data_IF_091526250492
#
_entry.id   IF_091526250492
#
_cell.length_a   1.000
_cell.length_b   1.000
_cell.length_c   1.000
_cell.angle_alpha   90.00
_cell.angle_beta   90.00
_cell.angle_gamma   90.00
#
_symmetry.space_group_name_H-M   'P 1'
#
loop_
_entity.id
_entity.type
_entity.pdbx_description
1 polymer ?
#
# COMPACT_ATOMS: atom_id res chain seq x y z
N UNK A 1 -17.24 -23.98 -20.74
CA UNK A 1 -17.21 -23.21 -19.86
C UNK A 1 -17.53 -21.88 -20.85
N UNK A 2 -18.55 -21.03 -20.32
CA UNK A 2 -18.96 -19.37 -20.56
C UNK A 2 -17.94 -18.60 -20.34
N UNK A 3 -17.60 -17.79 -21.66
CA UNK A 3 -16.45 -17.00 -21.49
C UNK A 3 -17.02 -15.34 -21.20
N UNK A 4 -16.19 -15.01 -20.33
CA UNK A 4 -16.76 -13.88 -19.48
C UNK A 4 -15.82 -12.48 -20.01
N UNK A 5 -16.70 -11.39 -20.48
CA UNK A 5 -15.47 -9.96 -20.19
C UNK A 5 -15.15 -9.69 -19.06
N UNK A 6 -14.16 -9.15 -18.87
CA UNK A 6 -13.82 -8.06 -17.79
C UNK A 6 -15.01 -7.32 -16.88
N UNK A 7 -15.75 -6.78 -17.68
CA UNK A 7 -16.74 -6.13 -17.15
C UNK A 7 -17.96 -7.57 -16.25
N UNK A 8 -17.81 -8.59 -16.83
CA UNK A 8 -18.74 -9.99 -16.27
C UNK A 8 -18.01 -10.16 -14.98
N UNK A 9 -16.25 -10.08 -14.83
CA UNK A 9 -15.86 -10.30 -13.70
C UNK A 9 -15.64 -9.68 -12.64
N UNK A 10 -16.24 -8.23 -13.39
CA UNK A 10 -15.83 -6.71 -12.13
C UNK A 10 -17.46 -6.99 -11.69
N UNK A 11 -18.43 -7.35 -12.25
CA UNK A 11 -20.10 -7.39 -11.77
C UNK A 11 -20.07 -8.68 -10.72
N UNK A 12 -19.54 -9.86 -11.16
CA UNK A 12 -18.91 -10.92 -10.12
C UNK A 12 -18.52 -10.29 -8.98
N UNK A 13 -17.58 -9.50 -8.82
CA UNK A 13 -16.65 -9.05 -7.69
C UNK A 13 -17.45 -8.24 -7.31
N UNK A 14 -18.34 -7.38 -7.21
CA UNK A 14 -18.88 -6.25 -7.02
C UNK A 14 -20.24 -7.05 -5.90
N UNK A 15 -21.03 -8.43 -7.05
CA UNK A 15 -21.90 -9.22 -6.42
C UNK A 15 -21.33 -9.69 -5.21
N UNK A 16 -20.39 -10.37 -5.11
CA UNK A 16 -19.77 -10.70 -4.01
C UNK A 16 -19.12 -10.20 -2.97
N UNK A 17 -18.76 -9.17 -3.17
CA UNK A 17 -18.61 -7.84 -2.40
C UNK A 17 -19.80 -7.66 -1.27
N UNK A 18 -20.49 -7.41 -2.42
CA UNK A 18 -21.83 -6.44 -1.60
C UNK A 18 -22.39 -7.44 -0.43
N UNK A 19 -22.58 -8.81 -1.19
CA UNK A 19 -23.25 -9.55 -0.37
C UNK A 19 -22.30 -10.16 0.82
N UNK A 20 -20.78 -10.25 0.77
CA UNK A 20 -20.24 -10.67 1.73
C UNK A 20 -19.94 -9.58 3.12
N UNK A 21 -20.50 -8.13 2.78
CA UNK A 21 -19.90 -7.29 3.09
C UNK A 21 -21.52 -6.99 4.06
N UNK A 22 -22.78 -7.82 3.68
CA UNK A 22 -23.99 -7.32 3.93
C UNK A 22 -24.53 -5.69 4.23
N UNK A 23 -24.57 -5.22 2.90
CA UNK A 23 -24.29 -3.62 2.44
C UNK A 23 -25.95 -3.43 2.68
N UNK A 24 -26.83 -4.53 1.79
CA UNK A 24 -27.68 -3.64 1.45
C UNK A 24 -28.52 -3.32 3.10
N UNK A 25 -28.70 -4.53 4.11
CA UNK A 25 -29.60 -4.85 5.29
C UNK A 25 -28.62 -3.31 6.26
N UNK A 26 -27.89 -3.04 6.06
CA UNK A 26 -27.20 -1.97 6.65
C UNK A 26 -27.64 -0.16 5.81
N UNK A 27 -28.35 -0.26 5.20
CA UNK A 27 -29.01 0.85 4.00
C UNK A 27 -28.02 1.43 3.43
N UNK A 28 -26.72 0.24 2.84
CA UNK A 28 -26.28 1.03 1.44
C UNK A 28 -26.53 1.07 0.52
N UNK A 29 -26.18 1.69 -0.67
CA UNK A 29 -26.57 1.70 -2.33
C UNK A 29 -25.83 1.36 -3.36
N UNK A 30 -25.93 0.52 -3.85
CA UNK A 30 -25.15 0.17 -5.14
C UNK A 30 -25.66 1.30 -6.15
N UNK A 31 -24.48 2.37 -6.55
CA UNK A 31 -24.55 3.19 -8.00
C UNK A 31 -24.06 2.41 -9.07
N UNK A 32 -24.57 2.92 -10.30
CA UNK A 32 -24.35 2.59 -11.63
C UNK A 32 -22.90 2.44 -11.69
N UNK A 33 -22.13 3.29 -11.64
CA UNK A 33 -20.64 2.84 -11.76
C UNK A 33 -20.08 1.86 -11.04
N UNK A 34 -21.02 0.74 -10.19
CA UNK A 34 -20.41 0.05 -9.31
C UNK A 34 -20.15 0.37 -7.29
N UNK A 35 -19.68 1.34 -7.64
CA UNK A 35 -19.15 2.17 -6.04
C UNK A 35 -20.64 1.84 -5.35
N UNK A 36 -20.25 1.44 -3.94
CA UNK A 36 -21.24 1.42 -2.86
C UNK A 36 -21.30 2.63 -2.17
N UNK A 37 -22.43 3.13 -1.67
CA UNK A 37 -22.51 4.71 -0.90
C UNK A 37 -23.54 4.48 0.52
N UNK A 38 -23.21 4.91 1.11
CA UNK A 38 -24.17 5.17 2.44
C UNK A 38 -24.21 6.99 2.40
N UNK A 39 -25.61 7.34 2.48
CA UNK A 39 -25.44 8.92 3.04
C UNK A 39 -26.31 9.33 4.26
N UNK A 40 -25.60 10.07 5.03
CA UNK A 40 -26.17 10.11 6.51
C UNK A 40 -26.62 11.59 6.60
N UNK A 41 -27.93 12.07 7.16
CA UNK A 41 -28.70 13.30 7.58
C UNK A 41 -27.45 14.38 7.92
N UNK A 42 -26.55 13.82 8.49
CA UNK A 42 -25.64 15.07 8.89
C UNK A 42 -24.51 15.52 7.72
N UNK A 43 -24.64 15.00 6.58
CA UNK A 43 -24.23 15.45 5.41
C UNK A 43 -22.67 14.11 5.42
N UNK A 44 -22.41 13.72 6.34
CA UNK A 44 -21.61 12.65 5.61
C UNK A 44 -21.57 11.46 5.01
N UNK A 45 -20.50 10.92 4.30
CA UNK A 45 -20.95 10.14 3.19
C UNK A 45 -19.21 9.21 3.27
N UNK A 46 -20.63 7.73 3.37
CA UNK A 46 -20.03 6.67 3.25
C UNK A 46 -19.39 6.11 1.99
N UNK A 47 -17.82 5.33 1.64
CA UNK A 47 -17.94 5.41 0.17
C UNK A 47 -17.25 3.89 -0.11
N UNK A 48 -17.49 3.02 -0.48
CA UNK A 48 -16.69 2.19 -1.40
C UNK A 48 -16.82 2.73 -2.44
N UNK A 49 -15.03 2.80 -2.67
CA UNK A 49 -14.69 3.20 -4.22
C UNK A 49 -13.85 2.24 -5.08
N UNK A 50 -14.13 1.54 -5.85
CA UNK A 50 -13.38 0.91 -7.03
C UNK A 50 -13.09 1.29 -8.69
N UNK A 51 -12.19 1.34 -8.55
CA UNK A 51 -11.24 1.33 -9.86
C UNK A 51 -10.90 0.82 -11.01
N UNK A 52 -11.30 0.61 -11.80
CA UNK A 52 -10.87 -0.27 -12.84
C UNK A 52 -9.48 0.20 -14.09
N UNK A 53 -8.68 -0.83 -13.94
CA UNK A 53 -7.66 -0.36 -14.70
C UNK A 53 -8.24 -0.42 -16.37
N UNK A 54 -7.98 0.66 -17.18
CA UNK A 54 -7.77 0.86 -18.62
C UNK A 54 -7.24 -0.25 -19.42
N UNK A 55 -6.75 -1.25 -18.67
CA UNK A 55 -5.95 -2.28 -19.56
C UNK A 55 -6.38 -3.78 -18.74
N UNK A 56 -7.85 -3.62 -18.72
CA UNK A 56 -8.19 -5.12 -18.34
C UNK A 56 -8.67 -5.63 -19.83
N UNK A 57 -8.22 -7.09 -19.99
CA UNK A 57 -9.08 -7.50 -20.83
C UNK A 57 -8.63 -9.30 -20.56
N UNK A 58 -9.31 -10.08 -21.30
CA UNK A 58 -9.54 -11.02 -21.39
C UNK A 58 -9.01 -12.10 -22.83
N UNK A 59 -8.11 -12.88 -22.97
CA UNK A 59 -8.34 -13.75 -24.39
C UNK A 59 -8.22 -15.05 -24.10
N UNK A 60 -9.29 -15.73 -24.21
CA UNK A 60 -9.17 -17.15 -24.26
C UNK A 60 -8.77 -18.59 -25.19
N UNK A 61 -8.26 -17.69 -26.28
CA UNK A 61 -7.72 -18.44 -27.40
C UNK A 61 -6.35 -19.15 -26.92
N UNK A 62 -4.96 -18.02 -26.01
CA UNK A 62 -4.35 -18.04 -25.59
C UNK A 62 -4.09 -18.07 -23.88
N UNK A 63 -5.53 -18.39 -23.37
CA UNK A 63 -5.23 -18.59 -22.11
C UNK A 63 -4.95 -17.34 -20.92
N UNK A 64 -5.08 -16.45 -21.58
CA UNK A 64 -4.29 -15.10 -20.64
C UNK A 64 -5.31 -14.20 -20.45
N UNK A 65 -5.48 -13.01 -19.73
CA UNK A 65 -5.94 -12.46 -19.12
C UNK A 65 -5.71 -11.52 -18.06
N UNK A 66 -6.02 -10.06 -18.17
CA UNK A 66 -5.81 -8.97 -16.96
C UNK A 66 -7.14 -8.29 -16.25
N UNK A 67 -7.58 -8.45 -15.22
CA UNK A 67 -8.70 -7.62 -14.73
C UNK A 67 -7.69 -7.51 -13.41
N UNK A 68 -7.64 -5.88 -13.28
CA UNK A 68 -7.31 -5.25 -12.35
C UNK A 68 -7.84 -4.31 -11.63
N UNK A 69 -8.46 -4.07 -10.46
CA UNK A 69 -9.10 -3.36 -9.72
C UNK A 69 -8.68 -2.87 -8.61
N UNK A 70 -9.18 -1.89 -8.30
CA UNK A 70 -8.20 -0.62 -7.22
C UNK A 70 -9.50 -0.41 -6.28
N UNK A 71 -9.42 -0.43 -4.79
CA UNK A 71 -10.45 -0.49 -3.86
C UNK A 71 -10.06 0.73 -2.66
N UNK A 72 -10.74 1.53 -2.45
CA UNK A 72 -10.26 2.30 -1.17
C UNK A 72 -12.08 2.59 -0.58
N UNK A 73 -11.77 2.30 0.88
CA UNK A 73 -13.01 2.98 1.81
C UNK A 73 -13.02 4.80 2.14
N UNK A 74 -13.60 5.39 1.98
CA UNK A 74 -14.08 6.80 2.38
C UNK A 74 -14.66 7.16 3.03
N UNK A 75 -14.52 8.13 4.27
CA UNK A 75 -15.79 8.58 4.41
C UNK A 75 -15.69 10.39 4.21
N UNK A 76 -16.67 11.32 3.79
CA UNK A 76 -16.86 12.32 3.34
C UNK A 76 -17.18 13.25 3.76
N UNK A 77 -17.32 14.50 3.75
CA UNK A 77 -17.83 15.63 4.37
C UNK A 77 -18.29 16.96 3.39
N UNK A 78 -19.27 16.89 2.48
CA UNK A 78 -18.72 17.99 1.36
C UNK A 78 -18.22 17.20 0.56
N UNK A 79 -16.48 18.53 0.46
CA UNK A 79 -15.35 18.13 -0.35
C UNK A 79 -14.48 17.62 0.47
N UNK A 80 -14.55 17.50 1.71
CA UNK A 80 -13.50 17.23 2.70
C UNK A 80 -13.67 15.77 2.88
N UNK A 81 -12.27 14.40 2.22
CA UNK A 81 -11.88 13.64 2.61
C UNK A 81 -11.40 13.56 3.89
N UNK A 82 -12.35 12.95 5.01
CA UNK A 82 -12.09 12.99 6.53
C UNK A 82 -11.22 11.47 6.84
N UNK A 83 -11.57 10.64 6.45
CA UNK A 83 -11.28 8.79 6.53
C UNK A 83 -11.08 8.24 5.34
N UNK A 84 -9.56 7.20 5.50
CA UNK A 84 -9.26 7.15 3.79
C UNK A 84 -8.78 5.55 4.51
N UNK A 85 -9.16 4.20 4.34
CA UNK A 85 -8.71 2.51 4.47
C UNK A 85 -8.50 2.29 2.89
N UNK A 86 -7.79 1.86 2.93
CA UNK A 86 -6.78 1.02 1.62
C UNK A 86 -6.27 -0.15 1.57
N UNK A 87 -6.50 -1.30 1.32
CA UNK A 87 -5.44 -2.20 0.94
C UNK A 87 -4.42 -2.20 0.24
N UNK A 88 -3.27 -2.32 0.81
CA UNK A 88 -2.25 -2.44 -0.13
C UNK A 88 -1.62 -3.46 -0.92
N UNK A 89 -1.86 -3.31 -2.51
CA UNK A 89 -1.49 -4.39 -2.88
C UNK A 89 0.03 -5.10 -2.72
N UNK A 90 0.01 -6.14 -2.96
CA UNK A 90 1.38 -6.81 -2.66
C UNK A 90 2.26 -6.60 -3.84
N UNK A 91 2.06 -6.69 -4.97
CA UNK A 91 2.56 -5.99 -6.00
C UNK A 91 3.46 -4.84 -6.21
N UNK A 92 2.39 -3.86 -5.25
CA UNK A 92 2.83 -2.50 -5.53
C UNK A 92 1.56 -1.94 -6.60
N UNK A 93 1.81 -0.79 -6.52
CA UNK A 93 0.29 -0.44 -7.25
C UNK A 93 -0.99 -0.11 -6.32
N UNK A 94 -1.89 0.68 -7.01
CA UNK A 94 -3.17 1.03 -6.51
C UNK A 94 -4.04 -0.15 -6.85
N UNK A 95 -4.20 -1.50 -7.46
CA UNK A 95 -4.93 -2.15 -8.31
C UNK A 95 -4.46 -3.76 -7.76
N UNK A 96 -5.40 -4.41 -7.80
CA UNK A 96 -5.04 -6.25 -7.55
C UNK A 96 -5.46 -6.83 -8.72
N UNK A 97 -4.89 -8.02 -9.27
CA UNK A 97 -5.01 -8.61 -10.54
C UNK A 97 -6.22 -10.04 -9.65
N UNK A 98 -7.34 -9.77 -10.27
CA UNK A 98 -8.55 -10.21 -10.05
C UNK A 98 -8.66 -11.47 -10.67
N UNK A 99 -8.02 -11.88 -10.68
CA UNK A 99 -8.08 -13.40 -11.92
C UNK A 99 -7.14 -14.25 -11.33
N UNK A 100 -7.62 -15.74 -11.23
CA UNK A 100 -6.79 -16.84 -11.38
C UNK A 100 -6.29 -17.23 -12.60
N UNK A 101 -5.14 -17.98 -12.31
CA UNK A 101 -4.68 -18.66 -13.90
C UNK A 101 -5.96 -19.34 -14.72
N UNK A 102 -6.95 -19.91 -14.36
CA UNK A 102 -7.99 -20.36 -14.99
C UNK A 102 -8.93 -19.02 -15.34
N UNK A 103 -8.82 -17.99 -15.56
CA UNK A 103 -9.33 -16.81 -16.16
C UNK A 103 -10.87 -16.59 -15.16
N UNK A 104 -10.50 -16.85 -13.90
CA UNK A 104 -12.05 -16.94 -13.37
C UNK A 104 -11.65 -15.66 -12.40
N UNK A 105 -12.51 -14.92 -11.75
CA UNK A 105 -12.56 -14.14 -10.06
C UNK A 105 -11.95 -15.05 -8.86
N UNK A 106 -10.83 -13.99 -8.53
CA UNK A 106 -10.29 -14.63 -7.60
C UNK A 106 -11.06 -14.87 -6.50
N UNK A 107 -11.94 -15.51 -5.90
CA UNK A 107 -12.52 -15.78 -4.44
C UNK A 107 -11.78 -15.84 -3.23
N UNK A 108 -10.63 -16.57 -3.43
CA UNK A 108 -9.50 -16.66 -2.30
C UNK A 108 -9.16 -15.19 -2.13
N UNK A 109 -8.57 -14.57 -2.96
CA UNK A 109 -8.32 -12.93 -2.53
C UNK A 109 -9.42 -11.85 -1.83
N UNK A 110 -10.38 -12.47 -2.77
CA UNK A 110 -11.89 -11.57 -2.04
C UNK A 110 -11.80 -12.03 -1.00
N UNK A 111 -11.73 -13.03 -0.35
CA UNK A 111 -11.79 -13.47 1.21
C UNK A 111 -11.32 -12.97 2.19
N UNK A 112 -9.83 -12.37 1.53
CA UNK A 112 -9.03 -11.74 2.41
C UNK A 112 -9.30 -9.90 2.43
N UNK A 113 -10.21 -9.70 1.42
CA UNK A 113 -10.46 -8.29 1.99
C UNK A 113 -11.37 -7.74 2.96
N UNK A 114 -12.51 -9.26 2.98
CA UNK A 114 -13.88 -8.93 3.40
C UNK A 114 -13.47 -8.61 4.71
N UNK A 115 -12.75 -9.51 5.61
CA UNK A 115 -12.70 -9.24 7.32
C UNK A 115 -11.83 -7.91 7.10
N UNK A 116 -10.68 -7.56 6.48
CA UNK A 116 -10.30 -6.05 6.49
C UNK A 116 -10.86 -5.03 6.52
N UNK A 117 -11.91 -4.90 5.41
CA UNK A 117 -13.31 -4.19 4.78
C UNK A 117 -13.94 -3.70 6.08
N UNK A 118 -14.37 -4.95 6.70
CA UNK A 118 -15.36 -4.99 8.29
C UNK A 118 -14.80 -4.36 9.31
N UNK A 119 -13.26 -4.58 9.77
CA UNK A 119 -12.64 -4.24 10.80
C UNK A 119 -12.27 -3.18 10.65
N UNK A 120 -11.87 -2.77 9.39
CA UNK A 120 -11.48 -1.18 9.84
C UNK A 120 -12.12 -0.20 8.52
N UNK A 121 -13.35 -0.25 8.43
CA UNK A 121 -14.11 0.31 7.37
C UNK A 121 -15.63 0.16 8.54
N UNK A 122 -16.56 -0.70 8.13
CA UNK A 122 -17.27 -0.89 8.45
C UNK A 122 -18.31 -0.76 9.96
N UNK A 123 -17.07 -1.40 11.08
CA UNK A 123 -17.31 -1.61 12.22
C UNK A 123 -16.23 -0.12 12.92
N UNK A 124 -15.78 0.66 12.31
CA UNK A 124 -15.26 1.70 12.34
C UNK A 124 -16.63 2.83 12.15
N UNK A 125 -17.29 2.79 11.14
CA UNK A 125 -18.41 3.53 11.21
C UNK A 125 -19.06 3.45 11.97
N UNK A 126 -19.47 1.99 11.92
CA UNK A 126 -20.45 1.29 13.51
C UNK A 126 -20.41 2.47 14.91
N UNK A 127 -18.90 2.20 15.38
CA UNK A 127 -18.70 2.91 16.59
C UNK A 127 -18.53 4.14 16.30
N UNK A 128 -18.47 4.98 15.40
CA UNK A 128 -18.21 6.08 14.78
C UNK A 128 -19.48 6.98 14.70
N UNK A 129 -20.39 6.35 14.54
CA UNK A 129 -21.93 6.74 14.23
C UNK A 129 -22.92 6.67 15.84
N UNK A 130 -21.97 5.69 17.10
CA UNK A 130 -22.28 5.59 18.28
C UNK A 130 -21.92 7.10 19.01
N UNK A 131 -20.34 6.88 19.04
CA UNK A 131 -19.50 7.41 19.71
C UNK A 131 -18.37 8.15 18.62
N UNK A 132 -18.24 9.00 18.20
CA UNK A 132 -17.03 10.00 17.26
C UNK A 132 -15.62 10.00 17.98
N UNK A 133 -15.82 10.43 19.52
CA UNK A 133 -14.65 10.45 20.10
C UNK A 133 -13.85 8.76 20.82
N UNK A 134 -14.78 8.21 21.23
CA UNK A 134 -14.36 6.74 21.20
C UNK A 134 -13.46 6.32 19.82
N UNK A 135 -14.14 6.36 18.51
CA UNK A 135 -13.92 5.46 17.81
C UNK A 135 -12.83 6.39 17.37
N UNK A 136 -12.41 7.40 17.60
CA UNK A 136 -11.07 8.19 16.86
C UNK A 136 -10.06 7.87 17.98
N UNK A 137 -10.09 7.27 19.00
CA UNK A 137 -9.18 6.84 19.88
C UNK A 137 -7.50 6.28 19.01
N UNK A 138 -8.14 5.17 18.67
CA UNK A 138 -7.37 4.16 18.00
C UNK A 138 -6.76 4.83 16.71
N UNK A 139 -6.65 6.12 16.13
CA UNK A 139 -6.83 6.48 14.92
C UNK A 139 -6.45 7.61 15.09
N UNK A 140 -5.83 8.35 16.15
CA UNK A 140 -5.43 9.66 16.23
C UNK A 140 -4.07 9.91 15.72
N UNK A 141 -3.93 9.34 14.60
CA UNK A 141 -2.37 9.83 13.52
C UNK A 141 -3.42 9.89 12.16
N UNK A 142 -2.16 10.90 11.64
CA UNK A 142 -2.36 10.56 10.37
C UNK A 142 -2.66 10.01 9.89
N UNK A 143 -1.79 8.92 9.76
CA UNK A 143 -1.75 7.42 9.04
C UNK A 143 -1.53 6.24 10.48
N UNK A 144 -2.21 5.31 10.08
CA UNK A 144 -2.02 4.05 11.12
C UNK A 144 -1.71 2.79 9.83
N UNK A 145 -1.48 1.84 10.27
CA UNK A 145 -0.91 0.89 9.34
C UNK A 145 -0.85 -0.76 9.78
N UNK A 146 -0.67 -1.37 8.98
CA UNK A 146 -0.71 -2.64 9.31
C UNK A 146 0.94 -2.92 9.57
N UNK A 147 1.44 -3.92 10.95
CA UNK A 147 2.43 -4.12 10.80
C UNK A 147 3.39 -4.47 9.38
N UNK A 148 2.90 -5.18 8.84
CA UNK A 148 3.15 -6.21 8.09
C UNK A 148 2.96 -5.34 6.65
N UNK A 149 2.19 -4.20 6.52
CA UNK A 149 2.13 -3.00 5.59
C UNK A 149 0.95 -3.30 4.36
N UNK A 150 0.31 -4.22 4.69
CA UNK A 150 -0.73 -4.77 4.27
C UNK A 150 -2.15 -3.96 3.52
N UNK A 151 -2.43 -3.13 4.86
CA UNK A 151 -2.95 -1.95 4.87
C UNK A 151 -3.21 -0.67 5.75
N UNK A 152 -3.89 0.40 5.41
CA UNK A 152 -3.68 1.82 5.46
C UNK A 152 -4.39 2.31 5.90
N UNK A 153 -4.87 3.14 7.07
CA UNK A 153 -6.12 4.26 7.06
C UNK A 153 -5.59 5.39 7.13
N UNK A 154 -6.08 6.55 6.54
CA UNK A 154 -5.22 7.92 6.61
C UNK A 154 -6.73 8.88 7.42
N UNK A 155 -6.32 8.96 8.50
CA UNK A 155 -7.20 10.20 9.16
C UNK A 155 -7.24 12.13 8.74
N UNK A 156 -7.51 12.39 8.45
CA UNK A 156 -7.36 13.61 7.90
C UNK A 156 -7.82 14.56 9.43
N UNK A 157 -6.96 15.76 9.60
CA UNK A 157 -7.05 16.57 11.15
C UNK A 157 -7.83 17.00 10.78
N UNK A 158 -8.90 17.58 10.04
CA UNK A 158 -10.92 18.31 10.16
C UNK A 158 -11.41 17.13 10.55
N UNK A 159 -11.10 15.50 10.71
CA UNK A 159 -12.07 14.77 11.21
C UNK A 159 -11.97 15.01 12.65
N UNK A 160 -10.93 15.32 13.00
CA UNK A 160 -10.25 15.02 14.89
C UNK A 160 -10.81 16.30 15.10
N UNK A 161 -10.55 17.43 14.26
CA UNK A 161 -11.35 18.53 14.31
C UNK A 161 -12.81 18.82 14.50
N UNK A 162 -13.34 18.28 14.20
CA UNK A 162 -15.18 17.93 13.84
C UNK A 162 -15.29 17.32 14.98
N UNK A 163 -14.94 15.94 15.19
CA UNK A 163 -15.36 15.04 15.93
C UNK A 163 -14.60 14.46 17.02
N UNK A 164 -13.18 14.40 17.41
CA UNK A 164 -12.81 14.62 18.26
C UNK A 164 -12.41 15.76 19.51
N UNK A 165 -11.83 15.08 20.90
CA UNK A 165 -11.33 16.28 21.69
C UNK A 165 -9.96 16.97 21.76
N UNK A 166 -10.10 17.95 22.36
CA UNK A 166 -8.98 19.13 22.19
C UNK A 166 -7.85 18.28 22.70
N UNK A 167 -7.89 17.12 23.52
CA UNK A 167 -6.84 16.24 24.00
C UNK A 167 -6.37 15.14 22.27
N UNK A 168 -7.44 14.60 21.94
CA UNK A 168 -7.43 13.89 20.77
C UNK A 168 -7.06 14.92 19.74
N UNK A 169 -7.14 15.94 19.22
CA UNK A 169 -6.67 17.10 18.21
C UNK A 169 -4.96 17.39 18.53
N UNK A 170 -4.55 17.23 19.63
CA UNK A 170 -3.23 17.57 20.24
C UNK A 170 -2.38 16.39 20.39
N UNK A 171 -2.86 15.24 20.58
CA UNK A 171 -2.56 14.29 20.35
C UNK A 171 -2.29 13.93 18.83
N UNK A 172 -3.24 14.22 17.70
CA UNK A 172 -3.24 14.00 16.48
C UNK A 172 -1.66 15.16 15.74
N UNK A 173 -1.65 16.40 16.11
CA UNK A 173 -0.69 16.82 15.71
C UNK A 173 0.86 16.74 16.58
N UNK A 174 0.68 16.43 17.19
CA UNK A 174 1.99 15.60 18.01
C UNK A 174 2.34 14.28 16.86
N UNK A 175 1.45 13.64 16.65
CA UNK A 175 2.01 12.84 15.86
C UNK A 175 2.13 12.88 14.33
N UNK A 176 2.16 13.73 13.65
CA UNK A 176 1.94 14.13 12.84
C UNK A 176 3.56 15.10 12.73
N UNK A 177 3.73 15.71 13.98
CA UNK A 177 5.52 16.13 13.92
C UNK A 177 5.99 14.49 14.28
N UNK A 178 5.59 13.57 14.61
CA UNK A 178 6.35 12.73 15.05
C UNK A 178 6.98 11.96 13.39
N UNK A 179 5.79 11.71 12.74
CA UNK A 179 6.01 11.02 11.66
C UNK A 179 6.89 11.96 10.20
N UNK A 180 6.90 13.54 10.72
CA UNK A 180 7.72 14.34 9.98
C UNK A 180 9.34 13.43 10.21
N UNK A 181 9.32 13.27 11.41
CA UNK A 181 10.68 12.84 11.53
C UNK A 181 11.45 12.18 10.98
N UNK A 182 12.84 12.54 10.49
CA UNK A 182 13.57 11.78 9.75
C UNK A 182 13.68 9.96 9.95
N UNK A 183 13.54 9.56 11.55
CA UNK A 183 13.56 8.07 11.26
C UNK A 183 12.21 7.98 10.98
N UNK A 184 11.04 8.28 11.66
CA UNK A 184 9.64 7.96 10.97
C UNK A 184 9.71 7.96 9.41
N UNK A 185 9.75 8.43 8.54
CA UNK A 185 10.11 8.59 7.24
C UNK A 185 10.66 7.37 6.94
N UNK A 186 12.73 7.44 7.22
CA UNK A 186 13.05 6.08 7.06
C UNK A 186 12.69 4.77 7.42
N UNK A 187 11.99 4.37 8.00
CA UNK A 187 11.04 3.31 9.00
C UNK A 187 10.12 3.25 8.08
N UNK A 188 9.09 4.06 7.86
CA UNK A 188 8.04 3.49 6.78
C UNK A 188 8.32 3.63 5.47
N UNK A 189 9.29 4.32 4.46
CA UNK A 189 9.52 3.90 3.34
C UNK A 189 10.52 2.55 3.61
N UNK A 190 11.50 2.33 4.10
CA UNK A 190 12.30 1.48 4.08
C UNK A 190 10.89 0.15 4.30
N UNK A 191 10.21 0.23 5.12
CA UNK A 191 9.54 -0.92 5.84
C UNK A 191 8.34 -1.17 4.24
N UNK A 192 7.52 -0.19 3.61
CA UNK A 192 6.69 -0.35 2.54
C UNK A 192 7.88 -1.18 1.60
N UNK A 193 8.71 -0.48 1.54
CA UNK A 193 9.55 -1.00 -0.01
C UNK A 193 9.65 -2.47 0.70
N UNK A 194 10.43 -3.29 1.85
CA UNK A 194 10.38 -4.50 2.63
C UNK A 194 9.44 -5.22 1.77
N UNK A 195 7.85 -4.87 2.64
CA UNK A 195 6.74 -5.36 2.08
C UNK A 195 6.85 -5.51 0.61
N UNK A 196 6.75 -4.85 -0.49
CA UNK A 196 6.56 -4.42 -1.93
C UNK A 196 8.00 -5.87 -2.02
N UNK A 197 8.64 -5.39 -1.80
CA UNK A 197 10.05 -6.82 -2.49
C UNK A 197 9.78 -7.90 -2.04
N UNK A 198 9.51 -8.60 -0.66
CA UNK A 198 9.37 -9.75 -0.50
C UNK A 198 8.12 -10.39 -1.21
N UNK A 199 7.14 -9.67 -1.56
CA UNK A 199 5.90 -10.37 -2.79
C UNK A 199 6.33 -9.60 -4.29
N UNK A 200 6.92 -9.40 -4.41
CA UNK A 200 7.19 -9.14 -6.10
C UNK A 200 7.71 -10.61 -6.52
N UNK A 201 7.14 -10.81 -7.89
CA UNK A 201 7.74 -11.93 -8.41
C UNK A 201 8.73 -11.83 -9.20
N UNK A 202 9.24 -10.58 -9.59
CA UNK A 202 10.80 -10.08 -10.50
C UNK A 202 11.88 -10.45 -9.78
N UNK A 203 11.68 -9.95 -8.28
CA UNK A 203 12.80 -10.34 -7.37
C UNK A 203 13.47 -11.39 -7.01
N UNK A 204 14.56 -11.65 -6.76
CA UNK A 204 15.81 -12.80 -7.04
C UNK A 204 15.69 -12.99 -5.35
N UNK A 205 14.75 -13.80 -4.52
CA UNK A 205 14.39 -13.61 -3.39
C UNK A 205 16.04 -14.48 -2.29
N UNK A 206 16.31 -15.95 -3.72
CA UNK A 206 17.27 -16.83 -3.20
C UNK A 206 18.49 -16.08 -3.34
N UNK A 207 18.34 -15.25 -4.44
CA UNK A 207 19.99 -14.09 -4.39
C UNK A 207 20.41 -13.09 -3.34
N UNK A 208 18.86 -12.60 -2.95
CA UNK A 208 18.94 -11.56 -1.69
C UNK A 208 19.03 -12.27 -0.51
N UNK A 209 18.63 -13.37 -0.14
CA UNK A 209 18.59 -14.29 1.50
C UNK A 209 20.30 -14.69 1.01
N UNK A 210 21.12 -14.91 -0.23
CA UNK A 210 21.99 -15.45 0.21
C UNK A 210 23.49 -14.62 0.29
N UNK A 211 23.04 -12.83 0.19
CA UNK A 211 24.01 -12.06 0.42
C UNK A 211 24.75 -12.33 2.35
N UNK A 212 25.84 -11.64 2.07
CA UNK A 212 26.85 -11.65 3.60
C UNK A 212 26.38 -9.82 4.06
N UNK A 213 26.87 -9.70 5.36
CA UNK A 213 26.68 -8.38 5.64
C UNK A 213 27.61 -7.69 5.03
N UNK A 214 29.30 -8.78 4.77
CA UNK A 214 30.46 -8.01 4.73
C UNK A 214 30.14 -7.34 3.01
N UNK A 215 29.64 -8.43 2.61
CA UNK A 215 29.46 -7.90 0.81
C UNK A 215 28.59 -6.64 0.47
N UNK A 216 27.05 -6.49 1.54
CA UNK A 216 26.86 -5.69 1.10
C UNK A 216 27.06 -4.59 1.51
N UNK A 217 27.80 -4.28 2.65
CA UNK A 217 28.57 -2.98 3.22
C UNK A 217 29.85 -2.49 2.37
N UNK A 218 30.31 -3.76 1.19
CA UNK A 218 31.19 -3.36 0.36
C UNK A 218 30.39 -2.64 -0.48
N UNK A 219 29.06 -2.93 -1.00
CA UNK A 219 28.23 -2.42 -2.14
C UNK A 219 27.93 -0.91 -1.53
N UNK A 220 26.89 -1.00 -0.06
CA UNK A 220 26.52 0.76 0.45
C UNK A 220 27.57 1.50 0.79
N UNK A 221 28.39 1.08 1.49
CA UNK A 221 29.26 2.06 1.92
C UNK A 221 30.01 3.27 0.96
N UNK A 222 30.34 3.12 -0.19
CA UNK A 222 30.92 3.81 -1.34
C UNK A 222 29.78 5.06 -1.84
N UNK A 223 28.37 4.38 -1.77
CA UNK A 223 26.91 5.51 -2.48
C UNK A 223 27.23 6.43 -0.99
N UNK A 224 27.13 6.16 0.44
CA UNK A 224 26.93 6.56 1.64
C UNK A 224 28.00 7.70 1.71
N UNK A 225 29.68 7.46 1.39
CA UNK A 225 30.55 8.03 1.37
C UNK A 225 30.28 9.36 0.57
N UNK A 226 29.83 8.93 -1.32
CA UNK A 226 29.64 10.13 -2.22
C UNK A 226 28.66 10.64 -1.81
N UNK A 227 27.32 10.53 -1.33
CA UNK A 227 26.20 11.06 -0.93
C UNK A 227 26.66 12.01 0.19
N UNK A 228 27.83 11.87 1.17
CA UNK A 228 28.08 12.86 2.65
C UNK A 228 28.88 13.55 1.17
N UNK A 229 30.14 13.29 0.72
CA UNK A 229 31.27 14.48 -0.13
C UNK A 229 30.12 15.34 -1.16
N UNK A 230 29.17 15.38 -1.84
CA UNK A 230 28.23 15.56 -2.49
C UNK A 230 27.10 16.32 -1.61
N UNK A 231 26.92 16.57 -0.47
CA UNK A 231 25.86 17.13 0.42
C UNK A 231 24.32 16.61 0.14
N UNK A 232 24.51 15.51 -0.39
CA UNK A 232 23.24 14.54 -0.95
C UNK A 232 22.30 13.79 0.19
N UNK A 233 23.37 13.46 1.14
CA UNK A 233 23.44 12.85 2.43
C UNK A 233 22.47 13.45 3.56
N UNK A 234 20.98 13.17 3.45
CA UNK A 234 20.07 14.00 4.18
C UNK A 234 20.41 13.12 5.77
N UNK A 235 19.59 13.69 6.46
CA UNK A 235 18.86 12.79 8.07
C UNK A 235 18.04 11.73 7.62
N UNK A 236 17.13 11.68 6.52
CA UNK A 236 16.17 10.65 6.27
C UNK A 236 17.14 9.36 5.91
N UNK A 237 18.59 9.76 5.14
CA UNK A 237 19.26 8.93 4.26
C UNK A 237 20.05 8.12 5.58
N UNK A 238 20.46 9.04 7.06
CA UNK A 238 21.15 8.80 7.86
C UNK A 238 20.47 7.83 8.66
N UNK A 239 18.99 8.32 9.36
CA UNK A 239 17.83 7.51 9.96
C UNK A 239 17.82 5.92 8.92
N UNK A 240 17.73 5.57 7.61
CA UNK A 240 17.87 5.19 7.28
C UNK A 240 19.31 4.25 6.86
N UNK A 241 20.18 4.34 6.67
CA UNK A 241 21.21 3.82 6.92
C UNK A 241 21.67 2.77 8.26
N UNK A 242 21.08 3.80 9.56
CA UNK A 242 21.25 2.96 10.83
C UNK A 242 20.10 1.89 10.84
N UNK A 243 19.12 1.83 10.59
CA UNK A 243 18.53 0.95 10.30
C UNK A 243 18.95 -0.24 9.38
N UNK A 244 19.57 -0.09 8.33
CA UNK A 244 20.27 -1.08 7.41
C UNK A 244 21.03 -1.39 8.36
N UNK A 245 22.07 -0.78 9.43
CA UNK A 245 22.93 -1.20 10.05
C UNK A 245 22.67 -2.30 11.23
N UNK A 246 21.57 -2.49 11.78
CA UNK A 246 20.13 -2.89 12.90
C UNK A 246 20.31 -4.26 12.22
N UNK A 247 19.76 -4.13 11.31
CA UNK A 247 19.15 -5.50 10.32
C UNK A 247 19.95 -6.81 10.51
N UNK A 248 19.77 -7.94 10.74
CA UNK A 248 20.35 -8.88 10.72
C UNK A 248 19.97 -9.96 9.90
N UNK A 249 18.34 -10.08 9.41
CA UNK A 249 17.70 -10.79 8.44
C UNK A 249 18.54 -10.56 6.71
N UNK A 250 19.29 -11.15 6.38
CA UNK A 250 19.60 -11.64 5.10
C UNK A 250 19.38 -10.57 3.94
N UNK A 251 17.74 -10.80 3.86
CA UNK A 251 17.25 -10.43 2.39
C UNK A 251 16.65 -8.98 3.28
N UNK A 252 15.96 -8.78 4.19
CA UNK A 252 15.67 -7.64 4.31
C UNK A 252 16.42 -6.72 4.40
N UNK A 253 18.15 -6.87 4.70
CA UNK A 253 19.04 -6.21 4.49
C UNK A 253 19.70 -6.31 2.87
N UNK A 254 19.70 -6.79 2.55
CA UNK A 254 19.57 -6.73 1.01
C UNK A 254 18.74 -5.55 0.63
N UNK A 255 17.48 -6.01 0.76
CA UNK A 255 16.40 -4.97 0.44
C UNK A 255 16.71 -3.50 1.12
N UNK A 256 17.10 -3.53 2.09
CA UNK A 256 17.78 -1.49 3.14
C UNK A 256 19.05 -1.15 2.18
N UNK A 257 19.89 -2.23 1.54
CA UNK A 257 21.03 -1.66 0.63
C UNK A 257 20.20 -1.41 -0.73
N UNK A 258 18.95 -1.72 -1.69
CA UNK A 258 18.51 -1.51 -2.39
C UNK A 258 17.71 0.26 -2.20
N UNK A 259 17.39 0.32 -1.16
CA UNK A 259 16.86 2.15 -0.75
C UNK A 259 17.54 2.43 -0.81
N UNK A 260 18.96 2.45 -0.26
CA UNK A 260 19.86 3.52 -0.15
C UNK A 260 20.76 4.04 -1.42
N UNK A 261 20.75 2.97 -2.31
CA UNK A 261 21.44 3.09 -3.36
C UNK A 261 20.95 3.78 -4.73
N UNK A 262 19.17 3.28 -4.76
CA UNK A 262 18.56 3.42 -5.87
C UNK A 262 18.92 4.79 -6.35
N UNK A 263 18.68 5.03 -7.40
CA UNK A 263 18.43 6.26 -8.32
C UNK A 263 19.55 7.51 -7.79
N UNK A 264 20.90 6.94 -7.87
CA UNK A 264 21.87 7.59 -7.94
C UNK A 264 22.23 9.20 -8.43
N UNK A 265 21.44 9.51 -8.97
CA UNK A 265 21.01 11.23 -9.41
C UNK A 265 21.95 11.88 -8.81
N UNK A 266 22.30 12.64 -9.91
CA UNK A 266 23.78 13.53 -9.58
C UNK A 266 25.22 12.45 -8.77
N UNK A 267 25.48 11.65 -8.85
CA UNK A 267 26.48 10.57 -8.59
C UNK A 267 27.22 10.24 -9.69
N UNK A 268 28.52 10.44 -9.93
CA UNK A 268 29.47 10.06 -11.13
C UNK A 268 28.48 8.66 -11.59
N UNK A 269 29.03 8.74 -12.97
CA UNK A 269 28.37 7.35 -13.48
C UNK A 269 28.90 6.08 -13.19
N UNK A 270 29.86 5.76 -12.52
CA UNK A 270 30.41 4.74 -11.97
C UNK A 270 29.60 4.18 -10.51
N UNK A 271 28.73 4.84 -10.16
CA UNK A 271 27.34 4.71 -8.88
C UNK A 271 26.65 4.45 -9.80
N UNK A 272 26.15 5.00 -11.34
CA UNK A 272 24.50 4.43 -11.95
C UNK A 272 25.20 2.99 -12.18
N UNK A 273 26.41 3.10 -12.89
CA UNK A 273 26.78 1.43 -13.25
C UNK A 273 26.72 0.65 -12.49
N UNK A 274 27.31 0.58 -10.90
CA UNK A 274 27.26 -0.35 -9.74
C UNK A 274 26.01 -0.52 -9.03
N UNK A 275 25.02 0.67 -8.98
CA UNK A 275 23.46 0.48 -8.91
C UNK A 275 22.86 -0.82 -10.05
N UNK A 276 22.98 -0.14 -11.29
CA UNK A 276 22.47 -0.93 -12.11
C UNK A 276 22.93 -2.45 -11.86
N UNK A 277 24.18 -2.77 -11.84
CA UNK A 277 24.59 -4.21 -11.81
C UNK A 277 24.16 -4.49 -10.26
N UNK A 278 23.50 -4.14 -8.94
CA UNK A 278 22.98 -4.85 -8.16
C UNK A 278 21.52 -4.85 -8.73
N UNK A 279 20.90 -4.23 -9.47
CA UNK A 279 19.81 -3.99 -9.37
C UNK A 279 19.68 -5.00 -10.50
N UNK A 280 20.00 -5.66 -11.66
CA UNK A 280 19.79 -6.38 -12.35
C UNK A 280 19.86 -7.80 -11.71
N UNK A 281 20.65 -8.17 -10.96
CA UNK A 281 20.58 -9.01 -9.85
C UNK A 281 19.50 -9.13 -8.98
N UNK A 282 19.42 -8.16 -8.33
CA UNK A 282 17.85 -8.09 -7.27
C UNK A 282 16.72 -8.52 -7.91
N UNK A 283 16.42 -8.21 -9.21
CA UNK A 283 15.29 -8.38 -10.33
C UNK A 283 15.60 -8.98 -11.10
N UNK A 284 16.35 -10.33 -11.23
CA UNK A 284 16.71 -11.20 -12.22
C UNK A 284 15.67 -11.96 -12.76
N UNK A 285 14.43 -12.09 -12.09
CA UNK A 285 13.32 -12.84 -12.66
C UNK A 285 12.16 -12.26 -12.94
N UNK A 286 12.69 -10.57 -13.27
CA UNK A 286 11.57 -9.64 -14.34
C UNK A 286 11.76 -10.08 -15.74
N UNK A 287 10.20 -10.30 -16.19
CA UNK A 287 10.34 -11.35 -17.66
C UNK A 287 10.75 -10.16 -18.40
N UNK A 288 11.79 -11.02 -19.29
CA UNK A 288 12.27 -9.87 -20.60
C UNK A 288 10.55 -9.58 -21.45
N UNK A 289 11.19 -8.55 -21.56
CA UNK A 289 9.81 -7.40 -22.22
C UNK A 289 9.90 -7.95 -23.63
N UNK A 290 8.74 -8.58 -23.96
CA UNK A 290 8.77 -9.20 -25.64
C UNK A 290 8.75 -8.19 -25.86
N UNK A 291 9.99 -7.29 -26.49
CA UNK A 291 9.31 -6.31 -27.45
C UNK A 291 8.60 -6.64 -28.70
#
# INVERSE_FOLDING_TARGET
MEQKRPADIFQELLDYLWNGLGLEEKGWRRLKKGDFKKKMKNGLTYQIWFDRSRYNYIDYEIGHGNVEVGFSCIIRQGDDYLYSFRIESPTGGSFFRMLTEDLRLDIELLDTFLPLIKAHYLDFIDRFEADPVEALQPVCAPFTEAEDYSWRIHVDEQMVERYGTAEQLAEYRHQAELHGTPEHKAKNGMGSMLFHLSHAKDVDQAWASSRTKEELDQVVEPFVQAKRQTGQWTQEDEAGYQLYRQETDPEKRTFRVWYLIANPRGLPKEFVQKELEFRFKLFANRPKEKV
#
